data_IF_395752241811
#
_entry.id   IF_395752241811
#
_cell.length_a   1.000
_cell.length_b   1.000
_cell.length_c   1.000
_cell.angle_alpha   90.00
_cell.angle_beta   90.00
_cell.angle_gamma   90.00
#
_symmetry.space_group_name_H-M   'P 1'
#
loop_
_entity.id
_entity.type
_entity.pdbx_description
1 polymer ?
#
# COMPACT_ATOMS: atom_id res chain seq x y z
N UNK A 1 42.85 -5.36 49.92
CA UNK A 1 41.61 -4.93 50.24
C UNK A 1 41.55 -3.73 50.57
N UNK A 2 40.23 -2.99 50.06
CA UNK A 2 39.59 -3.03 48.92
C UNK A 2 39.55 -2.40 47.83
N UNK A 3 39.01 -2.26 46.65
CA UNK A 3 38.78 -1.48 45.49
C UNK A 3 37.47 -0.98 45.71
N UNK A 4 37.58 0.44 45.24
CA UNK A 4 36.57 1.11 44.78
C UNK A 4 35.35 0.54 43.97
N UNK A 5 34.27 0.21 44.39
CA UNK A 5 33.07 -0.47 43.26
C UNK A 5 32.42 1.03 43.13
N UNK A 6 32.67 1.51 41.63
CA UNK A 6 32.15 2.38 40.71
C UNK A 6 31.07 1.85 39.73
N UNK A 7 30.35 1.29 39.97
CA UNK A 7 29.42 0.84 39.19
C UNK A 7 27.82 1.19 39.18
N UNK A 8 27.58 2.98 39.14
CA UNK A 8 26.85 3.29 38.30
C UNK A 8 26.90 4.29 37.11
N UNK A 9 27.12 2.88 35.99
CA UNK A 9 26.67 3.68 35.17
C UNK A 9 25.28 3.83 34.39
N UNK A 10 24.75 5.06 34.04
CA UNK A 10 23.18 4.88 33.84
C UNK A 10 22.99 4.18 32.35
N UNK A 11 22.03 3.51 32.47
CA UNK A 11 21.70 3.19 31.45
C UNK A 11 21.26 3.74 30.61
N UNK A 12 21.66 4.25 29.61
CA UNK A 12 21.26 5.45 28.49
C UNK A 12 20.08 4.73 27.96
N UNK A 13 18.99 5.40 28.05
CA UNK A 13 18.14 4.97 26.83
C UNK A 13 18.22 5.94 25.36
N UNK A 14 19.48 5.82 24.91
CA UNK A 14 18.95 6.29 23.48
C UNK A 14 18.95 5.35 22.43
N UNK A 15 18.75 4.12 22.46
CA UNK A 15 18.32 3.01 21.56
C UNK A 15 17.01 3.24 21.09
N UNK A 16 15.89 3.69 21.83
CA UNK A 16 14.49 3.77 21.37
C UNK A 16 13.76 4.56 20.86
N UNK A 17 14.33 6.33 20.60
CA UNK A 17 13.98 7.09 20.01
C UNK A 17 14.59 7.20 18.35
N UNK A 18 15.86 6.00 18.34
CA UNK A 18 16.42 6.31 16.70
C UNK A 18 15.40 5.36 16.00
N UNK A 19 14.95 4.16 17.01
CA UNK A 19 13.88 3.50 16.32
C UNK A 19 12.55 3.99 15.83
N UNK A 20 12.00 4.99 16.40
CA UNK A 20 11.17 5.24 16.08
C UNK A 20 10.70 5.90 14.56
N UNK A 21 12.20 6.59 13.71
CA UNK A 21 11.98 7.57 12.76
C UNK A 21 12.27 6.12 11.52
N UNK A 22 12.26 4.71 11.80
CA UNK A 22 12.88 3.54 10.77
C UNK A 22 11.88 2.90 10.24
N UNK A 23 12.12 2.30 8.59
CA UNK A 23 11.50 1.69 8.41
C UNK A 23 11.11 0.35 9.36
N UNK A 24 11.70 -0.32 10.15
CA UNK A 24 11.48 -1.12 11.08
C UNK A 24 10.97 -0.86 12.07
N UNK A 25 10.85 0.63 12.57
CA UNK A 25 9.35 0.54 13.80
C UNK A 25 7.87 0.86 13.03
N UNK A 26 8.12 0.79 11.84
CA UNK A 26 7.00 0.89 10.73
C UNK A 26 6.39 -0.84 10.57
N UNK A 27 7.32 -1.28 10.31
CA UNK A 27 7.02 -2.96 9.99
C UNK A 27 7.20 -3.76 11.30
N UNK A 28 7.14 -3.12 12.69
CA UNK A 28 6.85 -4.19 13.34
C UNK A 28 5.15 -3.58 14.33
N UNK A 29 4.90 -2.22 13.69
CA UNK A 29 3.53 -1.98 14.02
C UNK A 29 3.03 -2.92 12.90
N UNK A 30 2.74 -2.77 12.10
CA UNK A 30 2.19 -3.98 11.21
C UNK A 30 1.80 -5.78 11.06
N UNK A 31 3.43 -5.60 11.75
CA UNK A 31 3.62 -7.33 12.54
C UNK A 31 2.63 -7.13 13.29
N UNK A 32 2.41 -6.55 14.91
CA UNK A 32 1.75 -6.15 16.08
C UNK A 32 0.34 -6.31 15.56
N UNK A 33 0.02 -5.21 14.38
CA UNK A 33 -1.95 -5.74 14.01
C UNK A 33 -1.92 -6.80 13.08
N UNK A 34 -0.78 -7.69 12.21
CA UNK A 34 -1.25 -8.69 12.07
C UNK A 34 -1.35 -9.86 12.30
N UNK A 35 -0.99 -10.04 14.17
CA UNK A 35 -1.19 -10.78 14.56
C UNK A 35 -2.09 -10.72 16.00
N UNK A 36 -2.87 -9.66 16.06
CA UNK A 36 -3.58 -9.80 16.38
C UNK A 36 -5.48 -10.87 15.57
N UNK A 37 -5.39 -11.97 15.95
CA UNK A 37 -6.19 -12.47 15.83
C UNK A 37 -7.11 -12.83 16.49
N UNK A 38 -8.41 -12.64 17.09
CA UNK A 38 -9.00 -13.50 17.83
C UNK A 38 -9.89 -14.80 17.40
N UNK A 39 -8.98 -15.49 16.03
CA UNK A 39 -10.01 -16.65 15.46
C UNK A 39 -10.70 -16.19 14.97
N UNK A 40 -11.82 -14.97 14.89
CA UNK A 40 -12.62 -14.55 14.37
C UNK A 40 -13.28 -13.46 13.12
N UNK A 41 -12.04 -12.86 13.48
CA UNK A 41 -12.15 -11.06 12.92
C UNK A 41 -10.46 -11.06 12.77
N UNK A 42 -10.25 -10.99 11.79
CA UNK A 42 -8.99 -10.09 10.84
C UNK A 42 -9.24 -8.67 11.86
N UNK A 43 -8.28 -8.56 12.54
CA UNK A 43 -7.84 -7.28 13.20
C UNK A 43 -6.93 -6.05 11.69
N UNK A 44 -7.82 -5.17 11.83
CA UNK A 44 -7.73 -3.84 10.91
C UNK A 44 -6.49 -3.45 11.47
N UNK A 45 -5.41 -2.79 9.98
CA UNK A 45 -4.37 -1.60 10.87
C UNK A 45 -5.00 -0.91 11.54
N UNK A 46 -4.05 -0.38 12.82
CA UNK A 46 -4.75 0.93 13.59
C UNK A 46 -4.04 1.65 12.72
N UNK A 47 -4.92 2.54 12.25
CA UNK A 47 -4.42 3.18 10.84
C UNK A 47 -4.22 4.55 11.70
N UNK A 48 -4.49 4.63 13.45
CA UNK A 48 -3.45 6.10 13.94
C UNK A 48 -2.64 5.98 14.83
N UNK A 49 -1.86 4.79 14.80
CA UNK A 49 -0.81 3.99 15.30
C UNK A 49 0.09 3.88 14.27
N UNK A 50 -0.35 3.30 12.79
CA UNK A 50 0.47 3.34 11.54
C UNK A 50 1.05 4.76 11.51
N UNK A 51 -0.11 5.64 10.97
CA UNK A 51 -0.18 6.73 10.15
C UNK A 51 1.50 7.62 11.35
N UNK A 52 1.11 7.70 12.64
CA UNK A 52 2.62 8.31 13.76
C UNK A 52 3.31 7.75 13.26
N UNK A 53 4.31 6.11 13.32
CA UNK A 53 5.21 5.76 12.84
C UNK A 53 5.60 5.98 11.41
N UNK A 54 4.99 5.64 10.15
CA UNK A 54 4.97 6.49 9.22
C UNK A 54 5.28 7.78 8.66
N UNK A 55 4.88 8.17 9.36
CA UNK A 55 5.17 10.18 9.59
C UNK A 55 6.47 10.26 10.04
N UNK A 56 6.85 9.72 11.54
CA UNK A 56 7.86 10.20 12.06
C UNK A 56 9.18 9.16 10.81
N UNK A 57 8.78 8.35 10.22
CA UNK A 57 9.78 7.48 9.28
C UNK A 57 9.93 8.42 8.13
N UNK A 58 8.88 9.19 7.34
CA UNK A 58 9.11 10.22 6.11
C UNK A 58 9.89 11.21 6.79
N UNK A 59 9.32 11.77 7.99
CA UNK A 59 10.19 13.16 8.53
C UNK A 59 12.01 12.86 8.57
N UNK A 60 11.90 11.56 8.82
CA UNK A 60 13.48 11.20 8.65
C UNK A 60 14.23 11.01 7.81
N UNK A 61 13.70 10.61 6.38
CA UNK A 61 14.03 10.80 5.55
C UNK A 61 13.72 12.19 4.51
N UNK A 62 13.08 12.98 4.97
CA UNK A 62 12.95 14.55 4.54
C UNK A 62 14.22 15.37 5.20
N UNK A 63 14.40 15.00 6.37
CA UNK A 63 15.28 15.96 6.81
C UNK A 63 16.69 15.61 7.02
N UNK A 64 16.96 13.78 5.83
CA UNK A 64 18.43 13.57 5.92
C UNK A 64 19.06 12.91 6.85
N UNK A 65 18.42 12.70 8.33
CA UNK A 65 18.46 11.22 9.04
C UNK A 65 18.41 9.55 8.47
N UNK A 66 17.98 10.20 7.65
CA UNK A 66 18.26 8.51 6.61
C UNK A 66 18.03 9.11 5.38
N UNK A 67 19.06 8.17 4.66
CA UNK A 67 19.22 7.93 3.20
C UNK A 67 17.53 7.74 2.27
N UNK A 68 17.19 8.09 1.32
CA UNK A 68 16.52 8.30 0.53
C UNK A 68 16.78 7.57 -0.76
N UNK A 69 18.15 7.41 -0.96
CA UNK A 69 18.67 6.56 -2.65
C UNK A 69 17.87 4.84 -2.16
N UNK A 70 17.86 3.97 -1.39
CA UNK A 70 16.61 2.99 -1.69
C UNK A 70 15.39 3.07 -2.17
N UNK A 71 14.86 4.34 -1.42
CA UNK A 71 13.33 4.13 -1.61
C UNK A 71 13.32 4.58 -3.07
N UNK A 72 14.23 6.02 -3.74
CA UNK A 72 14.17 6.53 -4.87
C UNK A 72 14.43 5.15 -5.99
N UNK A 73 15.28 4.31 -5.85
CA UNK A 73 15.47 3.35 -6.58
C UNK A 73 14.00 2.07 -6.91
N UNK A 74 13.52 2.30 -5.78
CA UNK A 74 12.29 1.01 -5.66
C UNK A 74 10.92 2.13 -6.31
N UNK A 75 11.17 3.84 -6.61
CA UNK A 75 10.12 4.03 -6.58
C UNK A 75 10.18 4.69 -8.02
N UNK A 76 8.83 5.02 -8.35
CA UNK A 76 8.45 4.89 -9.96
C UNK A 76 7.12 5.65 -10.35
N UNK A 77 6.59 6.38 -11.32
CA UNK A 77 5.46 6.82 -12.18
C UNK A 77 5.32 5.31 -12.63
N UNK A 78 4.08 4.75 -12.42
CA UNK A 78 3.07 3.57 -12.85
C UNK A 78 2.91 4.23 -14.41
N UNK A 79 3.23 3.34 -14.96
CA UNK A 79 2.33 3.32 -16.85
C UNK A 79 1.05 4.02 -17.13
N UNK A 80 0.20 3.55 -16.03
CA UNK A 80 -1.08 4.21 -15.74
C UNK A 80 -0.87 5.98 -15.56
N UNK A 81 0.29 6.43 -15.45
CA UNK A 81 0.15 8.18 -15.01
C UNK A 81 0.62 8.28 -13.44
N UNK A 82 0.07 7.48 -12.66
CA UNK A 82 0.18 7.27 -10.78
C UNK A 82 1.72 7.18 -10.31
N UNK A 83 2.02 7.84 -9.39
CA UNK A 83 3.38 8.18 -8.53
C UNK A 83 3.26 6.81 -7.23
N UNK A 84 3.58 5.99 -7.60
CA UNK A 84 4.11 4.51 -6.66
C UNK A 84 5.17 4.70 -5.93
N UNK A 85 5.60 5.15 -4.76
CA UNK A 85 6.18 5.65 -3.69
C UNK A 85 6.51 4.32 -2.56
N UNK A 86 8.04 3.31 -3.22
CA UNK A 86 7.69 2.70 -2.53
C UNK A 86 8.42 2.62 -1.24
N UNK A 87 7.45 2.83 0.05
CA UNK A 87 8.29 3.34 1.17
C UNK A 87 9.42 2.35 2.17
N UNK A 88 8.56 0.61 1.55
CA UNK A 88 10.29 -0.09 2.37
C UNK A 88 9.75 -1.32 1.88
N UNK A 89 10.30 -2.49 2.44
CA UNK A 89 10.04 -4.09 2.29
C UNK A 89 11.02 -4.60 3.51
N UNK A 90 9.90 -5.36 3.86
CA UNK A 90 10.27 -6.53 4.76
C UNK A 90 9.61 -7.64 5.23
N UNK A 91 10.29 -8.67 5.73
CA UNK A 91 9.41 -10.00 6.05
C UNK A 91 8.57 -10.28 4.79
N UNK A 92 8.42 -10.23 3.58
CA UNK A 92 7.02 -10.54 2.53
C UNK A 92 6.23 -8.91 3.10
N UNK A 93 6.14 -8.35 3.82
CA UNK A 93 5.63 -6.89 3.48
C UNK A 93 6.05 -5.67 2.54
N UNK A 94 5.01 -5.09 2.02
CA UNK A 94 6.19 -4.01 1.68
C UNK A 94 4.69 -2.42 1.75
N UNK A 95 5.41 -1.55 2.01
CA UNK A 95 4.51 -0.31 2.28
C UNK A 95 4.80 0.42 0.87
N UNK A 96 3.34 1.01 0.60
CA UNK A 96 3.85 2.03 -0.72
C UNK A 96 2.66 3.05 -0.94
N UNK A 97 3.17 4.15 -0.71
CA UNK A 97 2.06 5.62 -1.18
C UNK A 97 2.43 5.31 -2.61
N UNK A 98 0.82 5.59 -3.07
CA UNK A 98 -0.10 5.65 -4.11
C UNK A 98 -0.55 7.28 -4.13
N UNK A 99 -0.20 7.90 -5.28
CA UNK A 99 -0.79 9.49 -5.89
C UNK A 99 -1.23 9.54 -6.84
N UNK A 100 -2.42 9.55 -7.52
CA UNK A 100 -3.55 9.77 -8.55
C UNK A 100 -3.42 11.09 -8.77
N UNK A 101 -3.29 11.49 -9.55
CA UNK A 101 -3.83 12.98 -10.45
C UNK A 101 -5.24 12.57 -11.32
N UNK A 102 -5.69 13.77 -11.15
CA UNK A 102 -7.27 13.50 -12.16
C UNK A 102 -7.07 13.09 -13.71
N UNK A 103 -7.99 12.45 -13.57
CA UNK A 103 -7.71 11.07 -15.06
C UNK A 103 -6.62 10.10 -15.04
N UNK A 104 -6.35 9.87 -13.90
CA UNK A 104 -5.28 8.27 -13.78
C UNK A 104 -6.18 7.60 -12.77
N UNK A 105 -5.85 6.40 -13.16
CA UNK A 105 -6.21 4.90 -11.87
C UNK A 105 -5.43 3.85 -12.94
N UNK A 106 -5.77 3.09 -12.30
CA UNK A 106 -5.54 0.93 -12.42
C UNK A 106 -6.80 0.73 -13.20
N UNK A 107 -7.10 0.78 -14.18
CA UNK A 107 -8.26 0.30 -15.24
C UNK A 107 -8.16 -1.35 -15.57
N UNK A 108 -6.74 -1.49 -15.48
CA UNK A 108 -6.65 -3.32 -15.82
C UNK A 108 -7.60 -3.86 -15.11
N UNK A 109 -8.14 -4.74 -15.13
CA UNK A 109 -8.96 -5.81 -14.06
C UNK A 109 -7.68 -6.77 -13.39
N UNK A 110 -7.61 -6.58 -12.20
CA UNK A 110 -6.70 -7.75 -11.95
C UNK A 110 -7.05 -8.20 -10.02
N UNK A 111 -6.50 -8.95 -9.82
CA UNK A 111 -6.44 -9.52 -8.36
C UNK A 111 -4.40 -9.47 -7.75
N UNK A 112 -4.77 -10.25 -6.70
CA UNK A 112 -3.71 -9.80 -5.94
C UNK A 112 -3.05 -11.49 -5.50
N UNK A 113 -1.65 -11.30 -5.78
CA UNK A 113 -0.84 -12.26 -5.58
C UNK A 113 -0.58 -12.54 -3.81
N UNK A 114 -0.57 -11.45 -3.21
CA UNK A 114 -0.62 -10.88 -2.01
C UNK A 114 -1.93 -11.87 -1.51
N UNK A 115 -1.55 -12.22 0.38
CA UNK A 115 -2.75 -12.89 1.08
C UNK A 115 -3.79 -11.93 1.50
N UNK A 116 -3.61 -10.64 1.29
CA UNK A 116 -4.09 -9.56 1.73
C UNK A 116 -3.28 -8.15 1.25
N UNK A 117 -4.45 -7.15 1.33
CA UNK A 117 -3.64 -5.87 1.35
C UNK A 117 -5.19 -4.92 1.69
N UNK A 118 -3.91 -3.82 2.35
CA UNK A 118 -4.87 -2.87 3.32
C UNK A 118 -4.41 -1.55 2.85
N UNK A 119 -5.58 -0.71 2.86
CA UNK A 119 -5.47 0.71 1.95
C UNK A 119 -6.05 1.54 3.04
N UNK A 120 -5.36 2.64 3.66
CA UNK A 120 -5.96 3.72 3.94
C UNK A 120 -5.47 5.23 3.11
N UNK A 121 -7.05 5.36 2.86
CA UNK A 121 -6.95 6.42 1.85
C UNK A 121 -6.75 7.84 2.50
N UNK A 122 -5.92 8.42 2.10
CA UNK A 122 -5.44 9.68 2.88
C UNK A 122 -5.83 10.85 2.54
N UNK A 123 -5.98 11.01 0.93
CA UNK A 123 -6.40 12.36 -0.20
C UNK A 123 -7.77 11.67 -0.85
N UNK A 124 -8.46 12.72 -1.14
CA UNK A 124 -9.89 12.31 -2.31
C UNK A 124 -10.58 11.53 -1.72
N UNK A 125 -11.66 10.48 -2.49
CA UNK A 125 -12.07 9.59 -2.57
C UNK A 125 -11.61 8.48 -3.95
N UNK A 126 -11.40 7.40 -3.36
CA UNK A 126 -10.43 6.18 -4.79
C UNK A 126 -12.14 5.45 -5.19
N UNK A 127 -12.26 5.70 -6.47
CA UNK A 127 -13.29 4.47 -7.00
C UNK A 127 -12.35 3.36 -7.34
N UNK A 128 -13.87 2.68 -7.20
CA UNK A 128 -13.26 1.33 -7.72
C UNK A 128 -14.62 0.34 -8.32
N UNK A 129 -14.19 -0.33 -9.39
CA UNK A 129 -15.09 -0.87 -10.30
C UNK A 129 -14.39 -2.60 -9.57
N UNK A 130 -15.31 -3.21 -8.96
CA UNK A 130 -15.67 -4.97 -8.15
C UNK A 130 -15.84 -5.37 -9.39
N UNK A 131 -15.62 -7.18 -10.29
CA UNK A 131 -16.06 -7.76 -11.09
C UNK A 131 -15.91 -9.13 -10.85
N UNK A 132 -16.63 -10.09 -11.27
CA UNK A 132 -16.84 -11.02 -10.81
C UNK A 132 -16.88 -12.01 -12.32
N UNK A 133 -16.39 -13.26 -12.31
CA UNK A 133 -16.87 -14.31 -13.27
C UNK A 133 -18.12 -14.51 -13.64
N UNK A 134 -18.02 -14.75 -14.56
CA UNK A 134 -19.73 -14.79 -15.79
C UNK A 134 -19.84 -15.33 -16.59
N UNK A 135 -20.65 -16.15 -16.84
CA UNK A 135 -21.34 -17.38 -18.18
C UNK A 135 -21.06 -15.68 -19.41
N UNK A 136 -20.94 -16.21 -20.75
CA UNK A 136 -21.17 -15.22 -21.64
C UNK A 136 -22.43 -14.95 -22.29
N UNK A 137 -23.57 -15.31 -21.57
CA UNK A 137 -25.32 -15.47 -21.87
C UNK A 137 -25.66 -14.52 -20.74
N UNK A 138 -24.49 -14.72 -19.32
CA UNK A 138 -25.17 -13.46 -18.62
C UNK A 138 -25.47 -12.25 -18.69
N UNK A 139 -26.50 -11.16 -18.37
CA UNK A 139 -26.40 -9.84 -18.95
C UNK A 139 -25.19 -8.63 -18.07
N UNK A 140 -24.70 -8.01 -19.25
CA UNK A 140 -23.79 -7.17 -18.67
C UNK A 140 -22.27 -8.11 -18.77
N UNK A 141 -22.67 -9.71 -19.45
CA UNK A 141 -21.05 -10.00 -19.19
C UNK A 141 -19.96 -9.55 -20.67
N UNK A 142 -18.85 -8.90 -20.34
CA UNK A 142 -18.10 -8.75 -21.01
C UNK A 142 -16.81 -9.42 -21.31
N UNK A 143 -16.39 -9.54 -22.21
CA UNK A 143 -15.15 -10.47 -22.87
C UNK A 143 -13.86 -9.96 -22.46
N UNK A 144 -12.73 -10.87 -21.88
CA UNK A 144 -11.23 -10.18 -21.85
C UNK A 144 -10.47 -11.73 -21.89
N UNK A 145 -9.49 -11.06 -22.18
CA UNK A 145 -8.06 -12.16 -22.23
C UNK A 145 -7.80 -11.67 -20.86
N UNK A 146 -7.36 -13.29 -19.87
CA UNK A 146 -6.88 -13.61 -18.89
C UNK A 146 -5.60 -13.91 -19.12
N UNK A 147 -4.86 -13.51 -18.31
CA UNK A 147 -2.81 -13.68 -18.27
C UNK A 147 -3.05 -14.05 -17.00
N UNK A 148 -1.86 -15.03 -16.36
CA UNK A 148 -0.88 -15.15 -15.33
C UNK A 148 -0.27 -14.45 -15.00
N UNK A 149 -0.26 -13.92 -14.06
CA UNK A 149 0.98 -13.01 -13.80
C UNK A 149 1.94 -12.67 -13.06
N UNK A 150 3.30 -13.27 -12.72
CA UNK A 150 3.92 -13.69 -11.51
C UNK A 150 5.60 -12.53 -11.72
N UNK A 151 6.36 -12.67 -10.69
CA UNK A 151 8.09 -11.81 -10.56
C UNK A 151 8.88 -13.37 -10.75
N UNK A 152 9.59 -13.22 -11.44
CA UNK A 152 10.87 -14.49 -11.65
C UNK A 152 12.24 -13.55 -11.61
N UNK A 153 12.65 -13.96 -10.64
CA UNK A 153 13.81 -12.91 -10.07
C UNK A 153 13.64 -11.03 -10.34
N UNK A 154 13.92 -10.71 -10.95
CA UNK A 154 13.91 -9.24 -11.19
C UNK A 154 13.29 -8.88 -12.11
N UNK A 155 12.44 -9.90 -13.04
CA UNK A 155 11.66 -9.62 -14.56
C UNK A 155 10.44 -10.19 -13.70
N UNK A 156 9.31 -9.89 -14.46
CA UNK A 156 7.83 -10.80 -14.62
C UNK A 156 7.54 -11.79 -16.13
N UNK A 157 6.87 -12.64 -15.65
CA UNK A 157 6.39 -13.60 -16.94
C UNK A 157 4.94 -13.02 -16.31
N UNK A 158 4.57 -13.24 -17.89
CA UNK A 158 2.72 -13.20 -18.63
C UNK A 158 2.39 -14.40 -19.05
N UNK A 159 1.93 -15.29 -18.99
CA UNK A 159 1.88 -16.01 -19.99
C UNK A 159 0.05 -16.11 -19.87
N UNK A 160 -0.68 -16.17 -21.29
CA UNK A 160 -2.06 -15.87 -21.31
C UNK A 160 -2.60 -17.03 -21.01
N UNK A 161 -3.68 -17.42 -20.30
CA UNK A 161 -4.87 -18.33 -19.97
C UNK A 161 -6.09 -18.35 -20.76
N UNK A 162 -6.22 -17.75 -22.09
CA UNK A 162 -7.45 -17.69 -22.63
C UNK A 162 -8.56 -16.70 -22.60
N UNK A 163 -9.93 -16.54 -23.42
CA UNK A 163 -10.42 -16.01 -23.19
C UNK A 163 -11.61 -16.36 -21.66
N UNK A 164 -12.49 -15.35 -21.23
CA UNK A 164 -13.12 -15.50 -19.90
C UNK A 164 -13.96 -14.04 -20.30
N UNK A 165 -15.23 -14.65 -19.26
CA UNK A 165 -16.56 -13.27 -19.22
C UNK A 165 -16.29 -12.72 -17.95
N UNK A 166 -16.30 -11.62 -17.72
CA UNK A 166 -16.51 -10.86 -16.31
C UNK A 166 -17.60 -10.15 -16.78
N UNK A 167 -18.32 -9.87 -15.08
CA UNK A 167 -19.55 -8.88 -14.88
C UNK A 167 -19.46 -7.82 -14.01
N UNK A 168 -19.86 -6.49 -13.75
CA UNK A 168 -19.57 -5.94 -12.57
C UNK A 168 -20.16 -6.12 -11.53
N UNK A 169 -19.53 -6.54 -10.21
CA UNK A 169 -20.58 -6.95 -9.16
C UNK A 169 -20.85 -5.50 -8.44
N UNK A 170 -19.96 -4.68 -8.31
CA UNK A 170 -19.67 -3.66 -7.12
C UNK A 170 -19.08 -2.49 -7.44
N UNK A 171 -19.66 -1.18 -7.75
CA UNK A 171 -19.51 0.05 -7.51
C UNK A 171 -19.21 0.54 -5.87
N UNK A 172 -17.36 0.65 -6.02
CA UNK A 172 -17.10 0.79 -4.46
C UNK A 172 -16.66 2.58 -4.25
N UNK A 173 -16.70 3.18 -3.43
CA UNK A 173 -16.31 4.76 -2.83
C UNK A 173 -15.82 4.82 -1.67
N UNK A 174 -14.29 4.58 -1.78
CA UNK A 174 -13.26 4.65 -0.56
C UNK A 174 -12.86 6.23 -0.30
N UNK A 175 -13.67 6.53 0.72
CA UNK A 175 -13.75 7.97 1.24
C UNK A 175 -12.19 8.52 1.86
N UNK A 176 -11.83 9.54 1.65
CA UNK A 176 -10.82 10.30 2.83
C UNK A 176 -10.79 9.57 4.38
N UNK A 177 -9.48 8.91 4.58
CA UNK A 177 -9.54 8.29 6.13
C UNK A 177 -10.21 6.79 6.48
N UNK A 178 -11.14 6.23 5.18
CA UNK A 178 -11.24 4.67 5.41
C UNK A 178 -9.70 4.28 4.98
N UNK A 179 -9.63 3.18 5.97
CA UNK A 179 -8.86 2.29 5.93
C UNK A 179 -9.78 0.45 5.23
N UNK A 180 -9.52 0.42 4.41
CA UNK A 180 -9.92 -1.05 4.06
C UNK A 180 -9.21 -1.87 3.52
N UNK A 181 -9.82 -3.58 3.34
CA UNK A 181 -8.45 -4.50 3.33
C UNK A 181 -9.33 -5.18 2.07
N UNK A 182 -8.34 -5.83 1.23
CA UNK A 182 -8.77 -6.83 -0.14
C UNK A 182 -8.26 -7.89 0.39
N UNK A 183 -8.87 -8.75 -0.13
CA UNK A 183 -8.25 -10.39 0.26
C UNK A 183 -7.22 -10.42 -1.15
N UNK A 184 -6.68 -11.53 -1.70
CA UNK A 184 -6.32 -11.64 -2.66
C UNK A 184 -7.13 -12.26 -4.19
N UNK A 185 -7.94 -12.27 -3.84
CA UNK A 185 -8.90 -12.94 -4.65
C UNK A 185 -9.74 -12.27 -5.61
N UNK A 186 -9.94 -11.05 -4.63
CA UNK A 186 -10.97 -10.05 -5.44
C UNK A 186 -10.62 -9.13 -6.50
N UNK A 187 -11.03 -9.41 -7.28
CA UNK A 187 -11.14 -9.14 -9.41
C UNK A 187 -11.74 -7.50 -8.71
N UNK A 188 -10.77 -6.63 -9.31
CA UNK A 188 -10.93 -5.25 -9.04
C UNK A 188 -10.12 -3.97 -10.35
N UNK A 189 -10.81 -2.91 -10.42
CA UNK A 189 -9.91 -1.81 -10.96
C UNK A 189 -10.31 -0.89 -10.51
N UNK A 190 -9.33 0.03 -10.76
CA UNK A 190 -9.05 1.78 -9.99
C UNK A 190 -9.77 2.83 -11.34
N UNK A 191 -10.73 3.29 -11.02
CA UNK A 191 -11.19 3.91 -12.05
C UNK A 191 -10.67 5.32 -12.07
N UNK A 192 -10.10 6.12 -13.09
CA UNK A 192 -9.89 7.52 -13.00
C UNK A 192 -10.03 8.25 -12.23
N UNK A 193 -9.36 9.22 -11.07
CA UNK A 193 -9.59 9.88 -10.14
C UNK A 193 -9.97 10.95 -10.78
N UNK A 194 -11.30 11.72 -10.33
CA UNK A 194 -11.36 12.54 -10.61
C UNK A 194 -11.22 14.09 -10.15
N UNK A 195 -10.43 13.86 -9.33
CA UNK A 195 -9.67 14.90 -8.01
C UNK A 195 -8.43 14.18 -7.69
N UNK A 196 -7.20 14.33 -7.10
CA UNK A 196 -6.09 13.86 -6.64
C UNK A 196 -6.86 12.97 -5.41
N UNK A 197 -5.86 11.53 -5.63
CA UNK A 197 -6.30 10.59 -4.73
C UNK A 197 -5.16 10.08 -4.38
N UNK A 198 -4.76 9.92 -3.30
CA UNK A 198 -3.65 9.26 -2.49
C UNK A 198 -4.17 8.48 -1.27
N UNK A 199 -3.11 7.02 -1.49
CA UNK A 199 -3.56 6.24 -0.67
C UNK A 199 -2.01 5.71 0.10
N UNK A 200 -2.08 4.96 1.50
CA UNK A 200 -1.09 4.59 1.78
C UNK A 200 -1.41 2.70 1.66
N UNK A 201 -0.58 2.39 1.39
CA UNK A 201 -0.83 0.50 0.93
C UNK A 201 -0.06 -0.39 1.41
N UNK A 202 -0.48 -1.12 2.51
CA UNK A 202 0.42 -2.44 3.12
C UNK A 202 -0.06 -3.56 1.92
N UNK A 203 1.23 -4.03 1.84
CA UNK A 203 0.69 -5.41 1.05
C UNK A 203 1.40 -6.66 2.10
N UNK A 204 0.29 -7.45 2.50
CA UNK A 204 1.03 -8.75 2.99
C UNK A 204 1.93 -9.69 2.15
N UNK A 205 2.51 -10.79 2.99
CA UNK A 205 3.33 -11.71 2.14
C UNK A 205 2.79 -12.62 1.29
N UNK A 206 3.44 -12.80 0.47
CA UNK A 206 2.89 -13.85 -0.48
C UNK A 206 3.64 -15.07 -0.25
N UNK A 207 1.92 -15.58 -0.41
CA UNK A 207 1.62 -17.42 -0.15
C UNK A 207 2.52 -17.98 -0.89
N UNK A 208 2.95 -19.38 -0.46
CA UNK A 208 3.88 -19.71 -1.04
C UNK A 208 2.94 -20.82 -2.18
N UNK A 209 1.66 -21.34 -2.25
CA UNK A 209 0.63 -21.53 -3.11
C UNK A 209 0.24 -20.44 -4.04
N UNK A 210 0.37 -19.48 -3.88
CA UNK A 210 -0.05 -18.66 -4.66
C UNK A 210 0.81 -17.51 -5.24
N UNK A 211 1.68 -17.57 -5.97
CA UNK A 211 2.94 -16.54 -6.44
C UNK A 211 2.71 -15.41 -7.49
N UNK A 212 1.18 -15.71 -7.69
CA UNK A 212 0.92 -15.27 -9.01
C UNK A 212 -0.51 -14.29 -8.75
N UNK A 213 -0.76 -13.61 -9.79
CA UNK A 213 -1.69 -12.93 -9.82
C UNK A 213 -2.69 -13.19 -11.19
N UNK A 214 -3.84 -12.37 -11.49
CA UNK A 214 -4.43 -12.82 -12.84
C UNK A 214 -4.50 -11.41 -13.15
N UNK A 215 -4.18 -11.28 -14.38
CA UNK A 215 -4.64 -9.67 -15.68
C UNK A 215 -5.63 -10.24 -16.50
N UNK A 216 -6.60 -9.02 -16.52
CA UNK A 216 -7.27 -9.34 -17.64
C UNK A 216 -7.45 -7.83 -18.09
N UNK A 217 -7.41 -8.33 -19.45
CA UNK A 217 -7.20 -7.19 -20.80
C UNK A 217 -8.19 -7.50 -21.83
N UNK A 218 -8.12 -6.05 -22.87
CA UNK A 218 -8.57 -6.32 -23.82
C UNK A 218 -7.98 -6.97 -24.74
N UNK A 219 -6.80 -7.47 -24.73
CA UNK A 219 -6.18 -8.02 -26.15
C UNK A 219 -5.19 -8.71 -25.48
N UNK A 220 -4.45 -9.65 -26.20
CA UNK A 220 -3.43 -10.79 -25.46
C UNK A 220 -2.06 -9.99 -25.41
N UNK A 221 -1.46 -9.92 -24.45
CA UNK A 221 -0.43 -10.00 -23.75
C UNK A 221 0.97 -10.79 -24.20
N UNK A 222 0.95 -10.67 -25.79
CA UNK A 222 2.39 -11.51 -26.37
C UNK A 222 3.57 -11.64 -25.84
N UNK A 223 3.90 -10.07 -25.71
CA UNK A 223 5.12 -9.56 -24.77
C UNK A 223 4.75 -8.62 -23.70
N UNK A 224 5.58 -8.73 -22.50
CA UNK A 224 5.46 -7.56 -21.52
C UNK A 224 6.38 -6.79 -21.44
N UNK A 225 5.97 -5.55 -22.26
CA UNK A 225 6.17 -4.14 -22.13
C UNK A 225 7.48 -4.01 -20.97
N UNK A 226 8.61 -4.00 -21.44
CA UNK A 226 9.22 -3.12 -20.67
C UNK A 226 8.35 -2.06 -19.03
N UNK A 227 8.08 -2.80 -17.64
CA UNK A 227 7.44 -1.57 -16.71
C UNK A 227 8.50 -0.43 -17.59
N UNK A 228 8.05 0.34 -18.52
CA UNK A 228 8.83 1.55 -18.16
C UNK A 228 8.22 2.40 -17.35
N UNK A 229 9.14 2.52 -15.64
CA UNK A 229 9.12 3.02 -14.47
C UNK A 229 9.80 3.75 -14.72
N UNK A 230 9.05 5.42 -15.09
CA UNK A 230 9.78 6.86 -15.05
C UNK A 230 10.11 6.82 -14.16
N UNK A 231 11.17 6.66 -13.70
CA UNK A 231 11.94 7.26 -12.45
C UNK A 231 11.71 8.42 -11.73
N UNK A 232 11.05 8.49 -10.61
CA UNK A 232 10.76 10.09 -10.05
C UNK A 232 12.91 11.19 -9.72
N UNK A 233 12.49 11.97 -10.36
CA UNK A 233 13.92 13.07 -10.11
C UNK A 233 13.38 13.25 -8.40
N UNK A 234 14.66 13.90 -7.82
CA UNK A 234 14.15 14.09 -6.20
C UNK A 234 13.84 15.16 -5.83
N UNK A 235 13.82 15.76 -6.56
CA UNK A 235 12.99 17.06 -6.94
C UNK A 235 11.24 16.06 -6.37
N UNK A 236 10.82 15.85 -7.06
CA UNK A 236 9.77 14.96 -7.36
C UNK A 236 9.64 14.12 -5.78
N UNK A 237 10.56 13.61 -6.02
CA UNK A 237 10.67 12.62 -4.53
C UNK A 237 10.03 13.29 -3.26
N UNK A 238 11.38 14.48 -2.82
CA UNK A 238 10.63 15.54 -1.67
C UNK A 238 9.23 15.95 -1.70
N UNK A 239 8.73 16.09 -3.16
CA UNK A 239 7.62 16.66 -3.29
C UNK A 239 6.43 15.39 -2.76
N UNK A 240 6.58 14.39 -3.78
CA UNK A 240 5.89 13.57 -3.19
C UNK A 240 5.66 12.85 -1.60
N UNK A 241 6.90 13.02 -1.15
CA UNK A 241 7.24 12.81 0.69
C UNK A 241 6.82 13.93 1.28
N UNK A 242 6.92 14.93 1.20
CA UNK A 242 6.44 16.26 1.77
C UNK A 242 5.14 16.23 1.72
N UNK A 243 4.10 16.17 0.92
CA UNK A 243 2.31 16.06 0.23
C UNK A 243 1.86 14.70 1.54
N UNK A 244 2.92 13.28 1.49
CA UNK A 244 2.43 12.30 2.41
C UNK A 244 2.83 12.94 3.83
N UNK A 245 3.44 13.29 4.17
CA UNK A 245 3.87 14.22 5.51
C UNK A 245 2.97 14.59 6.23
N UNK A 246 2.53 15.87 5.38
CA UNK A 246 0.99 16.44 5.26
C UNK A 246 0.07 15.96 5.28
N UNK A 247 -0.44 14.93 5.24
CA UNK A 247 -1.61 14.09 4.70
C UNK A 247 -1.72 13.27 6.07
N UNK A 248 -0.60 12.63 6.68
CA UNK A 248 -0.45 11.65 7.83
C UNK A 248 -0.62 12.84 8.86
N UNK A 249 -0.14 14.07 8.84
CA UNK A 249 -0.42 14.99 10.45
C UNK A 249 -1.94 15.85 10.66
N UNK A 250 -2.64 15.47 9.29
CA UNK A 250 -4.22 15.90 8.73
C UNK A 250 -4.94 14.26 9.02
N UNK A 251 -4.67 13.48 8.55
CA UNK A 251 -4.62 12.29 9.40
C UNK A 251 -5.01 11.87 10.82
N UNK A 252 -4.05 11.92 11.50
CA UNK A 252 -3.30 11.76 13.02
C UNK A 252 -4.25 13.14 13.65
N UNK A 253 -4.31 13.96 13.28
CA UNK A 253 -4.75 15.43 14.30
C UNK A 253 -6.49 14.95 13.92
N UNK A 254 -7.15 14.21 12.73
CA UNK A 254 -8.27 13.83 12.40
C UNK A 254 -8.87 12.70 13.49
N UNK A 255 -7.81 11.83 13.87
CA UNK A 255 -7.90 10.64 14.75
C UNK A 255 -8.00 10.66 16.01
N UNK A 256 -7.23 11.82 16.73
CA UNK A 256 -7.33 12.80 17.83
C UNK A 256 -8.71 13.40 17.95
N UNK A 257 -9.40 14.12 17.19
CA UNK A 257 -10.74 14.33 17.06
C UNK A 257 -12.04 13.89 17.75
N UNK A 258 -11.48 12.72 16.34
CA UNK A 258 -12.69 11.82 16.78
C UNK A 258 -12.59 11.01 17.87
N UNK A 259 -11.57 10.59 18.71
CA UNK A 259 -11.41 10.07 19.80
C UNK A 259 -11.82 10.96 21.39
N UNK A 260 -11.77 12.36 21.14
CA UNK A 260 -12.11 12.84 22.17
C UNK A 260 -13.63 13.69 21.77
N UNK A 261 -14.29 13.39 20.84
CA UNK A 261 -15.69 13.72 20.20
C UNK A 261 -16.32 12.14 20.85
N UNK A 262 -16.16 10.99 20.95
CA UNK A 262 -16.70 9.63 21.28
C UNK A 262 -16.67 9.71 22.89
N UNK A 263 -15.57 10.08 23.40
CA UNK A 263 -15.30 10.05 25.26
C UNK A 263 -15.85 11.09 25.87
N UNK A 264 -16.68 11.82 25.05
CA UNK A 264 -17.98 13.03 25.64
C UNK A 264 -18.84 12.60 25.64
N UNK A 265 -19.19 11.48 25.22
CA UNK A 265 -20.80 10.79 25.01
C UNK A 265 -21.06 9.32 25.83
N UNK A 266 -20.31 9.33 26.26
CA UNK A 266 -19.63 8.01 27.37
C UNK A 266 -19.73 8.32 29.16
#
# INVERSE_FOLDING_TARGET
MGAINDHDAGWKHSDFEEKAGSFEAVHQRILLDAKTTDGTHQVRLDASEMAKKVRAYVRSLLSGTKPMDDIMEQSYIHKNGFQKIVLGRKSGFAMRFHRYLPGQGDQNVHDHRWSRMDSLVLEGSLQADYLVYCDSADDGAEKWERHDYRKAGDDYIVNHQGETYLVPDERVHHPKGELYSMDAKRLHRILPATEPVATLVVTHPVPKERVWCNLYQKHVIEELEPVHEIRLTRQQMVASLSHLERLLTLQIARDVSMATSEGVWA
#
